data_IF_329113512183
#
_entry.id   IF_329113512183
#
_cell.length_a   1.000
_cell.length_b   1.000
_cell.length_c   1.000
_cell.angle_alpha   90.00
_cell.angle_beta   90.00
_cell.angle_gamma   90.00
#
_symmetry.space_group_name_H-M   'P 1'
#
loop_
_entity.id
_entity.type
_entity.pdbx_description
1 polymer ?
#
# COMPACT_ATOMS: atom_id res chain seq x y z
N UNK A 1 4.97 -4.13 -17.59
CA UNK A 1 4.38 -5.44 -16.67
C UNK A 1 5.60 -5.47 -15.61
N UNK A 2 4.99 -4.76 -14.36
CA UNK A 2 5.64 -4.52 -13.36
C UNK A 2 6.33 -5.62 -12.92
N UNK A 3 7.68 -6.23 -12.69
CA UNK A 3 8.45 -7.18 -12.52
C UNK A 3 8.06 -8.19 -11.45
N UNK A 4 7.66 -7.19 -10.49
CA UNK A 4 7.01 -7.74 -8.93
C UNK A 4 5.64 -8.26 -9.26
N UNK A 5 4.61 -8.12 -10.47
CA UNK A 5 3.78 -8.96 -10.48
C UNK A 5 4.03 -9.96 -11.32
N UNK A 6 4.94 -9.69 -12.36
CA UNK A 6 5.20 -11.48 -12.68
C UNK A 6 5.70 -12.13 -11.36
N UNK A 7 6.52 -11.50 -10.63
CA UNK A 7 6.97 -12.91 -9.67
C UNK A 7 6.24 -12.95 -9.15
N UNK A 8 5.02 -12.46 -8.28
CA UNK A 8 3.89 -12.67 -7.22
C UNK A 8 3.23 -13.59 -8.39
N UNK A 9 2.61 -13.18 -9.48
CA UNK A 9 2.17 -14.29 -10.23
C UNK A 9 2.56 -15.56 -10.45
N UNK A 10 3.93 -15.99 -9.93
CA UNK A 10 4.68 -17.58 -10.21
C UNK A 10 4.48 -17.68 -8.84
N UNK A 11 4.34 -17.12 -7.91
CA UNK A 11 4.59 -17.75 -6.25
C UNK A 11 3.21 -18.28 -6.43
N UNK A 12 1.99 -17.71 -6.78
CA UNK A 12 0.36 -17.93 -6.57
C UNK A 12 0.40 -19.50 -7.96
N UNK A 13 0.77 -19.11 -8.58
CA UNK A 13 0.85 -20.42 -10.02
C UNK A 13 1.42 -21.82 -9.52
N UNK A 14 2.45 -21.69 -8.80
CA UNK A 14 3.66 -22.45 -8.22
C UNK A 14 2.71 -22.99 -6.90
N UNK A 15 1.97 -22.24 -6.10
CA UNK A 15 1.46 -22.76 -5.10
C UNK A 15 -0.37 -23.33 -5.70
N UNK A 16 -0.98 -22.37 -6.58
CA UNK A 16 -1.79 -23.63 -7.01
C UNK A 16 -1.69 -25.14 -7.44
N UNK A 17 -0.05 -25.41 -8.20
CA UNK A 17 0.21 -26.43 -8.87
C UNK A 17 0.75 -27.30 -7.82
N UNK A 18 1.50 -26.87 -6.71
CA UNK A 18 1.81 -28.16 -5.59
C UNK A 18 1.47 -27.64 -4.29
N UNK A 19 0.08 -26.94 -4.00
CA UNK A 19 -0.80 -27.44 -2.75
C UNK A 19 -0.08 -26.80 -1.28
N UNK A 20 1.37 -26.60 -1.64
CA UNK A 20 2.63 -26.52 -0.17
C UNK A 20 3.17 -25.44 0.25
N UNK A 21 2.63 -24.88 0.74
CA UNK A 21 3.30 -23.26 1.43
C UNK A 21 4.37 -23.44 1.56
N UNK A 22 5.42 -24.60 1.84
CA UNK A 22 6.49 -24.64 2.22
C UNK A 22 7.83 -24.64 0.99
N UNK A 23 7.12 -25.31 0.32
CA UNK A 23 8.21 -25.61 -1.31
C UNK A 23 8.25 -24.27 -1.68
N UNK A 24 7.27 -23.57 -2.00
CA UNK A 24 6.85 -22.35 -2.44
C UNK A 24 7.71 -21.05 -1.43
N UNK A 25 7.46 -21.19 -0.63
CA UNK A 25 8.32 -20.24 0.74
C UNK A 25 9.94 -20.06 0.04
N UNK A 26 10.28 -21.48 0.38
CA UNK A 26 11.97 -22.12 0.07
C UNK A 26 12.26 -21.76 -1.18
N UNK A 27 11.62 -21.85 -2.40
CA UNK A 27 11.99 -21.38 -3.28
C UNK A 27 11.83 -19.79 -4.08
N UNK A 28 10.81 -19.30 -3.54
CA UNK A 28 11.53 -18.05 -3.90
C UNK A 28 11.48 -16.89 -2.69
N UNK A 29 12.20 -17.22 -2.19
CA UNK A 29 12.89 -16.56 -0.44
C UNK A 29 11.91 -15.88 0.64
N UNK A 30 10.57 -16.38 0.33
CA UNK A 30 9.35 -15.57 0.79
C UNK A 30 8.92 -15.89 2.29
N UNK A 31 7.56 -15.54 3.21
CA UNK A 31 7.80 -15.87 3.94
C UNK A 31 5.91 -16.16 3.73
N UNK A 32 5.69 -17.32 4.51
CA UNK A 32 4.63 -17.87 4.74
C UNK A 32 3.11 -16.77 4.51
N UNK A 33 3.16 -15.91 5.62
CA UNK A 33 1.97 -14.67 6.02
C UNK A 33 2.21 -14.02 4.34
N UNK A 34 3.13 -13.71 3.49
CA UNK A 34 3.41 -12.94 2.14
C UNK A 34 3.03 -13.76 1.30
N UNK A 35 2.68 -14.87 1.25
CA UNK A 35 2.53 -16.02 0.35
C UNK A 35 0.60 -15.94 0.29
N UNK A 36 0.42 -16.26 1.71
CA UNK A 36 -0.94 -16.13 2.04
C UNK A 36 -1.41 -15.07 1.97
N UNK A 37 -1.07 -14.05 2.05
CA UNK A 37 -2.15 -12.47 1.57
C UNK A 37 -2.08 -12.39 0.13
N UNK A 38 -1.18 -12.43 -0.89
CA UNK A 38 -1.28 -12.75 -2.16
C UNK A 38 -2.13 -13.39 -3.37
N UNK A 39 -2.30 -15.03 -2.04
CA UNK A 39 -3.08 -16.22 -2.31
C UNK A 39 -4.72 -15.50 -2.21
N UNK A 40 -4.87 -14.97 -1.48
CA UNK A 40 -5.92 -14.15 -0.73
C UNK A 40 -6.48 -13.12 -1.93
N UNK A 41 -5.66 -12.53 -2.21
CA UNK A 41 -5.78 -11.53 -2.89
C UNK A 41 -5.93 -11.81 -4.67
N UNK A 42 -5.31 -12.88 -5.01
CA UNK A 42 -5.40 -13.12 -6.39
C UNK A 42 -6.95 -13.89 -6.13
N UNK A 43 -7.13 -14.66 -5.26
CA UNK A 43 -8.54 -15.59 -5.23
C UNK A 43 -9.90 -14.46 -5.33
N UNK A 44 -9.66 -13.47 -5.04
CA UNK A 44 -10.85 -12.20 -5.01
C UNK A 44 -10.99 -11.45 -6.38
N UNK A 45 -9.56 -11.49 -6.85
CA UNK A 45 -9.91 -10.28 -7.89
C UNK A 45 -8.93 -10.66 -9.40
N UNK A 46 -8.56 -11.62 -8.89
CA UNK A 46 -7.38 -12.03 -9.99
C UNK A 46 -5.79 -11.53 -10.33
N UNK A 47 -5.78 -11.49 -11.72
CA UNK A 47 -4.11 -10.54 -11.59
C UNK A 47 -4.25 -9.25 -11.90
N UNK A 48 -5.11 -8.49 -11.26
CA UNK A 48 -5.35 -6.72 -11.17
C UNK A 48 -4.88 -6.35 -9.78
N UNK A 49 -5.57 -7.15 -8.85
CA UNK A 49 -5.50 -7.30 -7.17
C UNK A 49 -3.47 -7.22 -6.90
N UNK A 50 -2.81 -8.37 -8.06
CA UNK A 50 -1.16 -8.35 -7.63
C UNK A 50 -0.44 -7.16 -7.25
N UNK A 51 -1.37 -6.09 -8.20
CA UNK A 51 -0.57 -4.84 -8.07
C UNK A 51 -0.36 -4.60 -6.45
N UNK A 52 0.77 -3.82 -6.12
CA UNK A 52 0.50 -2.96 -4.70
C UNK A 52 0.35 -1.79 -4.69
N UNK A 53 -0.84 -2.60 -4.89
CA UNK A 53 -1.84 -0.89 -3.83
C UNK A 53 -0.95 -0.19 -2.56
N UNK A 54 -0.46 0.76 -3.42
CA UNK A 54 0.24 1.60 -2.42
C UNK A 54 -0.38 1.83 -0.92
N UNK A 55 -0.81 0.98 -0.06
CA UNK A 55 -1.21 1.54 0.81
C UNK A 55 -0.91 2.63 2.32
N UNK A 56 0.10 3.52 1.23
CA UNK A 56 0.65 4.60 1.88
C UNK A 56 -1.00 5.57 2.42
N UNK A 57 -1.37 5.65 3.33
CA UNK A 57 -2.61 6.68 3.20
C UNK A 57 -2.46 8.03 2.76
N UNK A 58 -3.20 8.34 1.84
CA UNK A 58 -3.16 9.98 1.08
C UNK A 58 -3.49 10.59 2.19
N UNK A 59 -4.11 10.49 3.47
CA UNK A 59 -4.77 10.90 4.54
C UNK A 59 -4.10 10.47 5.76
N UNK A 60 -2.59 11.44 5.89
CA UNK A 60 -1.88 11.18 6.82
C UNK A 60 -2.26 12.37 8.04
N UNK A 61 -2.65 12.01 9.16
CA UNK A 61 -3.04 13.33 10.17
C UNK A 61 -1.56 14.15 9.93
N UNK A 62 -0.25 13.59 9.52
CA UNK A 62 0.92 14.18 9.61
C UNK A 62 1.22 15.22 8.25
N UNK A 63 0.56 14.75 7.05
CA UNK A 63 0.84 15.45 6.26
C UNK A 63 1.01 17.13 6.24
N UNK A 64 2.11 17.65 5.85
CA UNK A 64 2.31 19.19 5.55
C UNK A 64 1.11 19.67 4.57
N UNK A 65 0.67 20.93 5.36
CA UNK A 65 -0.41 21.45 4.82
C UNK A 65 -0.02 22.01 3.43
N UNK A 66 -1.37 22.15 2.35
CA UNK A 66 -0.83 22.37 1.34
C UNK A 66 0.01 23.89 0.82
N UNK A 67 0.12 24.17 0.17
CA UNK A 67 0.93 25.72 -0.39
C UNK A 67 0.44 26.87 0.23
N UNK A 68 -1.26 26.71 -0.59
CA UNK A 68 -2.09 27.52 0.07
C UNK A 68 -2.49 27.60 1.10
N UNK A 69 -2.88 26.31 2.01
CA UNK A 69 -2.78 26.71 3.46
C UNK A 69 -1.88 27.37 4.50
N UNK A 70 -0.60 27.44 3.82
CA UNK A 70 0.73 27.52 4.41
C UNK A 70 0.82 29.26 4.25
N UNK A 71 0.31 29.63 2.97
CA UNK A 71 0.13 31.07 2.42
C UNK A 71 -1.30 31.59 3.77
N UNK A 72 -2.14 30.78 3.63
CA UNK A 72 -3.43 31.53 4.78
C UNK A 72 -2.94 31.38 5.88
N UNK A 73 -1.82 30.42 6.02
CA UNK A 73 -1.97 30.61 7.67
C UNK A 73 -1.06 31.88 8.11
N UNK A 74 -0.33 32.11 7.16
CA UNK A 74 0.83 33.77 6.99
C UNK A 74 0.44 34.72 6.65
N UNK A 75 -0.85 34.74 6.40
CA UNK A 75 -1.74 36.21 6.12
C UNK A 75 -2.50 36.54 7.73
N UNK A 76 -3.49 35.19 8.02
CA UNK A 76 -3.86 35.20 9.46
C UNK A 76 -3.05 35.78 10.72
N UNK A 77 -1.95 35.19 10.43
CA UNK A 77 -1.21 35.33 11.57
C UNK A 77 -0.47 36.84 11.70
N UNK A 78 -0.20 36.80 10.09
CA UNK A 78 -0.05 38.52 10.07
C UNK A 78 -1.48 39.53 10.61
N UNK A 79 -2.43 39.27 10.33
CA UNK A 79 -3.87 40.08 10.67
C UNK A 79 -3.52 40.27 12.42
N UNK A 80 -3.28 39.25 13.10
CA UNK A 80 -3.26 38.66 14.19
C UNK A 80 -4.62 38.01 14.85
N UNK A 81 -5.42 37.79 13.93
CA UNK A 81 -6.26 36.36 13.65
C UNK A 81 -6.03 35.45 14.22
N UNK A 82 -5.71 35.39 15.74
CA UNK A 82 -5.77 34.03 15.91
C UNK A 82 -7.13 33.29 16.58
N UNK A 83 -6.50 31.94 16.97
CA UNK A 83 -8.48 31.38 17.90
C UNK A 83 -9.20 32.40 18.95
N UNK A 84 -10.00 32.67 18.42
CA UNK A 84 -10.81 33.37 19.53
C UNK A 84 -12.20 32.62 19.96
N UNK A 85 -11.82 32.19 21.60
CA UNK A 85 -12.89 31.67 22.22
C UNK A 85 -13.78 32.49 22.56
N UNK A 86 -14.81 32.04 21.78
CA UNK A 86 -15.94 32.13 21.68
C UNK A 86 -17.14 31.91 22.93
#
# INVERSE_FOLDING_TARGET
MDDKIRMRLKWVQLYEELGNTGIVCLRFGISRPTLRKWWTCYQKKGIDDLQEEIRRSKLSPRQKALPIHVQLISDLRKRKLRHRRI
#
